data_IF_860386829846
#
_entry.id   IF_860386829846
#
_cell.length_a   1.000
_cell.length_b   1.000
_cell.length_c   1.000
_cell.angle_alpha   90.00
_cell.angle_beta   90.00
_cell.angle_gamma   90.00
#
_symmetry.space_group_name_H-M   'P 1'
#
loop_
_entity.id
_entity.type
_entity.pdbx_description
1 polymer ?
#
# COMPACT_ATOMS: atom_id res chain seq x y z
N UNK A 1 -12.93 -2.30 -8.55
CA UNK A 1 -13.12 -0.70 -8.14
C UNK A 1 -11.38 -0.59 -9.42
N UNK A 2 -11.56 -0.36 -11.00
CA UNK A 2 -10.71 0.74 -11.52
C UNK A 2 -9.32 0.53 -11.30
N UNK A 3 -8.98 -1.05 -11.77
CA UNK A 3 -7.60 -0.92 -12.28
C UNK A 3 -7.01 0.64 -13.22
N UNK A 4 -7.00 1.08 -13.02
CA UNK A 4 -6.62 2.29 -14.00
C UNK A 4 -5.05 2.25 -14.33
N UNK A 5 -4.15 1.56 -15.11
CA UNK A 5 -2.92 1.85 -15.26
C UNK A 5 -3.11 3.51 -16.21
N UNK A 6 -1.98 3.91 -15.16
CA UNK A 6 -2.09 5.41 -16.36
C UNK A 6 -0.67 5.67 -16.84
N UNK A 7 -0.67 5.50 -18.23
CA UNK A 7 0.43 5.46 -18.83
C UNK A 7 1.04 6.61 -18.75
N UNK A 8 1.86 7.51 -18.41
CA UNK A 8 2.73 8.69 -18.87
C UNK A 8 3.89 8.57 -20.05
N UNK A 9 3.57 8.81 -20.85
CA UNK A 9 4.57 9.05 -21.62
C UNK A 9 5.49 10.08 -21.59
N UNK A 10 6.23 10.51 -20.70
CA UNK A 10 7.47 11.21 -20.98
C UNK A 10 8.76 11.11 -21.90
N UNK A 11 8.93 11.57 -23.09
CA UNK A 11 9.70 11.32 -24.29
C UNK A 11 10.69 10.76 -23.85
N UNK A 12 11.75 9.76 -22.83
CA UNK A 12 12.20 8.66 -23.20
C UNK A 12 12.83 7.68 -21.78
N UNK A 13 11.38 7.55 -21.09
CA UNK A 13 11.13 6.42 -20.02
C UNK A 13 9.79 6.27 -19.91
N UNK A 14 9.79 5.17 -20.14
CA UNK A 14 8.36 4.38 -19.79
C UNK A 14 7.99 3.89 -18.22
N UNK A 15 7.79 4.92 -17.92
CA UNK A 15 7.05 4.64 -16.71
C UNK A 15 5.58 3.98 -16.41
N UNK A 16 5.43 3.34 -15.91
CA UNK A 16 4.12 2.69 -15.54
C UNK A 16 3.62 3.00 -14.20
N UNK A 17 2.43 3.56 -13.66
CA UNK A 17 1.86 4.08 -12.37
C UNK A 17 0.65 2.92 -12.25
N UNK A 18 0.52 2.98 -10.77
CA UNK A 18 -0.94 2.33 -10.53
C UNK A 18 -2.24 2.83 -9.67
N UNK A 19 -2.94 2.83 -9.96
CA UNK A 19 -4.22 3.92 -8.76
C UNK A 19 -4.21 2.29 -7.75
N UNK A 20 -4.91 0.68 -8.11
CA UNK A 20 -5.13 -0.07 -7.36
C UNK A 20 -3.92 -0.88 -7.26
N UNK A 21 -3.68 -1.39 -5.54
CA UNK A 21 -2.66 -2.39 -5.41
C UNK A 21 -2.88 -3.86 -6.37
N UNK A 22 -4.19 -4.16 -6.47
CA UNK A 22 -4.03 -5.57 -6.95
C UNK A 22 -3.91 -5.53 -8.83
N UNK A 23 -4.01 -4.42 -9.22
CA UNK A 23 -3.94 -3.83 -10.33
C UNK A 23 -2.38 -4.11 -10.63
N UNK A 24 -1.59 -3.21 -9.63
CA UNK A 24 -0.24 -2.71 -9.44
C UNK A 24 0.71 -4.27 -9.31
N UNK A 25 0.49 -5.18 -8.79
CA UNK A 25 0.54 -6.77 -8.18
C UNK A 25 0.38 -7.80 -9.24
N UNK A 26 -0.58 -7.37 -10.04
CA UNK A 26 -0.97 -8.76 -11.08
C UNK A 26 -0.44 -8.54 -12.24
N UNK A 27 -0.05 -7.45 -12.37
CA UNK A 27 0.96 -6.92 -13.87
C UNK A 27 2.21 -6.97 -13.63
N UNK A 28 2.75 -7.43 -12.90
CA UNK A 28 4.19 -8.34 -12.38
C UNK A 28 3.99 -9.55 -12.10
N UNK A 29 3.51 -9.89 -12.47
CA UNK A 29 3.82 -11.60 -11.82
C UNK A 29 4.39 -12.68 -12.81
N UNK A 30 5.89 -12.89 -12.63
CA UNK A 30 6.78 -14.01 -13.28
C UNK A 30 6.25 -14.76 -12.54
N UNK A 31 6.43 -16.11 -12.85
CA UNK A 31 5.10 -17.67 -12.41
C UNK A 31 5.74 -17.88 -11.13
N UNK A 32 6.69 -17.67 -10.42
CA UNK A 32 7.62 -18.32 -8.98
C UNK A 32 7.35 -17.59 -7.59
N UNK A 33 6.16 -16.05 -7.57
CA UNK A 33 6.15 -15.53 -6.50
C UNK A 33 5.43 -15.66 -5.54
N UNK A 34 5.04 -15.69 -4.33
CA UNK A 34 4.45 -16.23 -3.36
C UNK A 34 3.66 -14.49 -2.93
N UNK A 35 4.06 -13.75 -3.86
CA UNK A 35 3.24 -12.73 -3.95
C UNK A 35 2.06 -12.23 -3.63
N UNK A 36 1.11 -11.40 -3.10
CA UNK A 36 -0.23 -11.61 -2.82
C UNK A 36 -0.48 -10.83 -4.26
N UNK A 37 -1.61 -11.51 -4.98
CA UNK A 37 -2.36 -10.82 -6.11
C UNK A 37 -3.44 -10.46 -6.17
N UNK A 38 -3.90 -11.34 -5.10
CA UNK A 38 -5.99 -10.83 -5.20
C UNK A 38 -5.87 -10.64 -3.31
N UNK A 39 -6.61 -9.56 -3.34
CA UNK A 39 -7.65 -9.29 -2.03
C UNK A 39 -8.85 -9.94 -1.81
N UNK A 40 -9.18 -10.45 -0.94
CA UNK A 40 -10.66 -10.90 -0.56
C UNK A 40 -10.93 -10.36 0.39
N UNK A 41 -12.39 -9.20 0.50
CA UNK A 41 -13.11 -8.31 1.48
C UNK A 41 -13.98 -9.79 2.20
N UNK A 42 -13.98 -10.07 3.40
CA UNK A 42 -14.64 -10.99 4.41
C UNK A 42 -15.09 -9.79 5.03
N UNK A 43 -16.49 -9.92 5.33
CA UNK A 43 -17.34 -8.77 6.54
C UNK A 43 -17.41 -9.65 7.71
N UNK A 44 -16.45 -10.47 8.56
CA UNK A 44 -16.70 -10.52 9.96
C UNK A 44 -15.33 -10.83 10.43
N UNK A 45 -14.92 -10.18 11.27
CA UNK A 45 -14.10 -10.09 12.43
C UNK A 45 -14.16 -12.09 12.55
N UNK A 46 -13.00 -12.84 12.06
CA UNK A 46 -12.63 -13.75 12.31
C UNK A 46 -11.11 -13.63 12.20
N UNK A 47 -10.72 -14.26 13.65
CA UNK A 47 -9.27 -13.91 13.38
C UNK A 47 -8.09 -14.38 12.45
N UNK A 48 -8.70 -15.13 11.26
CA UNK A 48 -8.40 -15.68 10.19
C UNK A 48 -7.87 -14.38 8.92
N UNK A 49 -7.93 -13.71 8.98
CA UNK A 49 -8.10 -12.25 8.22
C UNK A 49 -6.38 -11.61 8.33
N UNK A 50 -5.87 -11.88 6.96
CA UNK A 50 -4.63 -11.27 7.09
C UNK A 50 -4.18 -10.40 7.14
N UNK A 51 -5.32 -9.11 6.58
CA UNK A 51 -5.11 -7.68 6.99
C UNK A 51 -6.26 -7.48 7.84
N UNK A 52 -6.27 -6.91 8.84
CA UNK A 52 -7.45 -6.31 9.80
C UNK A 52 -8.01 -4.53 9.17
N UNK A 53 -8.69 -3.96 8.61
CA UNK A 53 -9.03 -2.81 8.55
C UNK A 53 -9.83 -2.41 9.81
N UNK A 54 -9.21 -1.41 10.42
CA UNK A 54 -10.84 -0.79 11.37
C UNK A 54 -10.54 0.74 11.65
N UNK A 55 -11.85 1.37 11.38
CA UNK A 55 -12.60 2.89 11.24
C UNK A 55 -13.06 3.06 12.97
N UNK A 56 -12.21 4.08 12.99
CA UNK A 56 -12.47 5.05 14.41
C UNK A 56 -12.40 6.97 14.15
N UNK A 57 -13.74 6.59 15.15
CA UNK A 57 -13.93 8.76 15.11
C UNK A 57 -12.81 9.20 15.68
N UNK A 58 -12.36 8.61 16.70
CA UNK A 58 -11.33 9.24 17.71
C UNK A 58 -10.50 10.16 17.08
N UNK A 59 -9.81 11.22 17.46
CA UNK A 59 -8.57 11.83 16.77
C UNK A 59 -7.22 10.64 17.51
N UNK A 60 -6.30 10.63 16.78
CA UNK A 60 -5.13 10.01 17.39
C UNK A 60 -4.16 10.79 18.09
N UNK A 61 -3.36 10.83 19.05
CA UNK A 61 -2.74 11.84 19.72
C UNK A 61 -2.10 12.15 19.18
N UNK A 62 -1.31 11.10 18.18
CA UNK A 62 0.05 11.76 17.42
C UNK A 62 -0.49 12.68 16.18
N UNK A 63 -1.25 12.94 15.92
CA UNK A 63 -2.20 13.18 14.70
C UNK A 63 -1.94 12.78 13.40
N UNK A 64 -1.63 11.40 13.19
CA UNK A 64 -2.03 10.30 12.11
C UNK A 64 -3.79 10.11 11.55
N UNK A 65 -3.88 10.30 10.36
CA UNK A 65 -4.82 9.88 9.68
C UNK A 65 -5.20 8.25 9.50
N UNK A 66 -3.96 7.85 9.01
CA UNK A 66 -4.01 6.41 9.42
C UNK A 66 -2.98 6.15 10.03
N UNK A 67 -2.84 4.79 10.91
CA UNK A 67 -1.37 3.92 11.74
C UNK A 67 -1.88 2.39 10.83
N UNK A 68 -0.77 1.70 10.45
CA UNK A 68 -0.35 0.36 10.41
C UNK A 68 0.56 -0.29 11.58
N UNK A 69 0.23 -1.24 11.74
CA UNK A 69 1.03 -2.29 12.83
C UNK A 69 0.77 -3.72 12.04
N UNK A 70 2.43 -4.23 11.93
CA UNK A 70 2.42 -5.68 11.25
C UNK A 70 2.94 -6.38 12.57
N UNK A 71 2.20 -7.55 12.14
CA UNK A 71 2.93 -8.82 13.75
C UNK A 71 3.34 -9.54 12.41
N UNK A 72 4.85 -10.25 13.17
CA UNK A 72 5.52 -10.22 11.77
C UNK A 72 6.52 -11.49 13.08
N UNK A 73 6.82 -12.58 12.10
CA UNK A 73 7.61 -13.76 12.82
C UNK A 73 8.97 -14.26 12.14
N UNK A 74 9.83 -14.15 12.42
CA UNK A 74 11.14 -14.46 11.36
C UNK A 74 11.28 -13.56 10.24
N UNK A 75 10.84 -12.67 9.92
CA UNK A 75 11.16 -11.59 8.94
C UNK A 75 9.86 -12.17 8.21
N UNK A 76 9.26 -12.37 8.48
CA UNK A 76 7.45 -12.78 7.56
C UNK A 76 6.33 -12.18 8.44
N UNK A 77 5.96 -11.25 7.43
CA UNK A 77 4.14 -10.46 8.04
C UNK A 77 2.87 -11.83 8.54
N UNK A 78 2.79 -12.22 9.21
CA UNK A 78 1.52 -13.00 9.55
C UNK A 78 0.15 -12.44 9.66
N UNK A 79 0.49 -10.99 10.08
CA UNK A 79 -0.94 -10.17 10.09
C UNK A 79 -0.71 -8.65 10.23
N UNK A 80 -1.48 -7.72 9.46
CA UNK A 80 -1.60 -6.71 9.32
C UNK A 80 -2.50 -6.20 10.01
N UNK A 81 -2.51 -4.71 11.26
CA UNK A 81 -3.28 -4.47 11.46
C UNK A 81 -3.94 -2.59 11.05
N UNK A 82 -4.31 -2.33 10.14
CA UNK A 82 -4.43 -0.94 9.63
C UNK A 82 -5.90 -0.29 10.94
N UNK A 83 -5.31 1.00 11.10
CA UNK A 83 -6.18 1.56 11.90
C UNK A 83 -6.28 3.16 11.31
N UNK A 84 -7.55 3.79 10.56
CA UNK A 84 -7.94 5.15 10.45
C UNK A 84 -9.10 5.61 11.33
N UNK A 85 -8.27 7.07 11.68
CA UNK A 85 -8.84 7.96 12.36
C UNK A 85 -9.90 9.15 12.11
N UNK A 86 -10.34 9.27 12.63
CA UNK A 86 -11.39 10.83 12.56
C UNK A 86 -12.27 10.32 11.28
N UNK A 87 -12.79 9.36 10.92
CA UNK A 87 -13.70 8.86 9.78
C UNK A 87 -14.29 9.23 9.36
N UNK A 88 -15.43 10.02 9.93
CA UNK A 88 -16.78 11.01 9.81
C UNK A 88 -15.80 12.39 9.20
N UNK A 89 -14.80 12.79 10.03
CA UNK A 89 -14.51 14.03 9.02
C UNK A 89 -13.46 14.17 7.98
N UNK A 90 -13.46 12.48 7.45
CA UNK A 90 -12.93 12.35 6.09
C UNK A 90 -13.66 12.07 4.78
N UNK A 91 -13.05 13.40 3.90
CA UNK A 91 -13.99 13.24 2.21
C UNK A 91 -13.63 11.59 2.28
N UNK A 92 -14.80 10.64 1.46
CA UNK A 92 -14.42 9.68 0.14
C UNK A 92 -13.25 9.54 -0.46
N UNK A 93 -12.35 10.41 -1.11
CA UNK A 93 -10.98 10.60 -1.73
C UNK A 93 -9.98 10.01 -0.55
N UNK A 94 -10.03 11.25 0.64
CA UNK A 94 -8.86 11.62 1.61
C UNK A 94 -9.06 9.92 2.05
N UNK A 95 -10.08 9.48 2.55
CA UNK A 95 -10.29 8.06 3.17
C UNK A 95 -9.39 7.38 2.26
N UNK A 96 -10.23 6.87 1.10
CA UNK A 96 -9.60 5.94 -0.08
C UNK A 96 -8.12 6.08 -0.18
N UNK A 97 -7.59 7.29 -0.10
CA UNK A 97 -5.98 7.47 -0.36
C UNK A 97 -5.54 6.77 0.92
N UNK A 98 -5.87 7.01 2.28
CA UNK A 98 -5.17 7.16 3.50
C UNK A 98 -5.40 5.81 3.44
N UNK A 99 -6.48 4.24 3.54
CA UNK A 99 -6.63 3.07 3.32
C UNK A 99 -5.55 2.76 1.75
N UNK A 100 -5.63 3.38 1.29
CA UNK A 100 -4.33 2.80 -0.28
C UNK A 100 -3.01 3.02 0.33
N UNK A 101 -2.77 3.92 1.04
CA UNK A 101 -1.23 4.00 1.86
C UNK A 101 -1.20 3.09 2.85
N UNK A 102 -1.78 2.80 3.87
CA UNK A 102 -2.02 1.96 5.13
C UNK A 102 -1.83 1.29 4.21
N UNK A 103 -2.73 0.41 3.57
CA UNK A 103 -2.69 -0.96 2.42
C UNK A 103 -1.09 -1.60 2.08
N UNK A 104 -0.11 -0.25 1.72
CA UNK A 104 0.53 -0.33 1.42
C UNK A 104 1.51 -0.72 2.78
N UNK A 105 1.69 -0.13 3.60
CA UNK A 105 2.56 -0.39 4.81
C UNK A 105 2.27 -1.84 5.22
N UNK A 106 1.09 -2.31 5.31
CA UNK A 106 0.36 -3.83 5.13
C UNK A 106 1.31 -4.91 4.55
N UNK A 107 1.31 -4.49 3.54
CA UNK A 107 2.12 -5.32 2.46
C UNK A 107 3.70 -4.98 2.77
N UNK A 108 4.34 -4.50 3.42
CA UNK A 108 5.69 -4.13 4.23
C UNK A 108 6.61 -2.95 3.28
N UNK A 109 5.69 -2.12 2.50
CA UNK A 109 6.49 -1.19 2.14
C UNK A 109 6.79 0.30 3.25
N UNK A 110 7.68 0.97 3.39
CA UNK A 110 7.94 1.71 4.33
C UNK A 110 7.65 2.77 3.18
N UNK A 111 8.00 4.34 3.97
CA UNK A 111 7.50 5.79 2.78
C UNK A 111 8.37 5.78 1.83
N UNK A 112 8.27 6.37 1.25
CA UNK A 112 8.76 6.99 -0.64
C UNK A 112 9.29 8.12 -0.04
N UNK A 113 10.10 8.91 -0.61
CA UNK A 113 10.61 10.54 -0.57
C UNK A 113 9.78 11.25 -1.86
N UNK A 114 9.12 10.88 -2.92
CA UNK A 114 9.03 11.09 -3.80
C UNK A 114 7.27 11.58 -3.39
N UNK A 115 7.23 12.81 -3.18
CA UNK A 115 5.93 13.95 -2.90
C UNK A 115 4.99 13.41 -4.02
N UNK A 116 4.48 12.58 -4.94
CA UNK A 116 3.83 12.30 -5.90
C UNK A 116 3.67 10.84 -5.61
N UNK A 117 4.14 9.87 -4.90
CA UNK A 117 4.10 8.54 -4.55
C UNK A 117 2.83 8.52 -3.49
N UNK A 118 2.24 7.63 -3.50
CA UNK A 118 0.90 7.21 -2.93
C UNK A 118 2.11 6.63 -1.26
N UNK A 119 2.94 6.51 -1.39
CA UNK A 119 3.61 6.19 -0.11
C UNK A 119 4.36 7.12 0.71
N UNK A 120 4.64 8.15 -0.15
CA UNK A 120 4.89 9.32 0.38
C UNK A 120 4.16 9.96 1.70
N UNK A 121 5.20 9.98 3.04
CA UNK A 121 4.39 10.46 4.50
C UNK A 121 4.03 11.53 4.08
N UNK A 122 3.92 12.71 3.32
CA UNK A 122 3.04 13.51 3.03
C UNK A 122 2.90 13.33 1.73
N UNK A 123 0.60 13.41 1.61
CA UNK A 123 0.56 13.19 0.25
C UNK A 123 -0.14 14.49 0.34
N UNK A 124 0.39 15.41 -1.33
CA UNK A 124 0.21 16.67 -1.32
C UNK A 124 -0.30 16.63 -2.81
N UNK A 125 -0.85 15.69 -3.24
CA UNK A 125 -1.41 15.60 -4.83
C UNK A 125 -2.74 14.71 -4.09
N UNK A 126 -4.09 14.99 -5.22
CA UNK A 126 -5.46 14.71 -4.97
C UNK A 126 -5.13 13.12 -5.73
N UNK A 127 -4.40 12.91 -6.65
CA UNK A 127 -4.07 11.60 -6.54
C UNK A 127 -3.00 10.47 -7.19
N UNK A 128 -2.88 10.54 -5.84
CA UNK A 128 -1.18 10.02 -5.40
C UNK A 128 -1.46 8.44 -6.25
N UNK A 129 -0.28 7.72 -6.92
CA UNK A 129 0.00 6.80 -7.48
C UNK A 129 0.78 5.56 -6.64
N UNK A 130 0.78 4.08 -6.80
CA UNK A 130 1.57 3.07 -6.88
C UNK A 130 2.75 2.73 -8.01
N UNK A 131 4.10 3.71 -7.32
CA UNK A 131 5.32 3.42 -8.81
C UNK A 131 5.80 2.03 -9.38
N UNK A 132 6.21 2.02 -9.73
CA UNK A 132 6.79 0.54 -10.35
C UNK A 132 8.06 0.40 -8.99
N UNK A 133 8.42 1.06 -8.94
CA UNK A 133 9.91 0.83 -7.71
C UNK A 133 8.76 0.17 -6.17
N UNK A 134 7.47 0.68 -5.96
CA UNK A 134 6.95 -0.09 -4.65
C UNK A 134 6.52 -1.49 -4.94
N UNK A 135 6.14 -1.10 -6.39
CA UNK A 135 5.94 -2.97 -6.73
C UNK A 135 7.44 -3.68 -6.76
N UNK A 136 8.09 -3.05 -6.89
CA UNK A 136 10.09 -3.76 -7.24
C UNK A 136 10.64 -4.38 -5.62
N UNK A 137 9.88 -3.56 -4.49
CA UNK A 137 10.19 -3.49 -3.03
C UNK A 137 9.14 -4.86 -2.95
N UNK A 138 7.81 -4.56 -3.00
CA UNK A 138 7.34 -5.48 -2.49
C UNK A 138 7.57 -7.05 -3.20
N UNK A 139 8.10 -7.16 -4.53
CA UNK A 139 8.22 -8.18 -5.20
C UNK A 139 9.72 -8.95 -4.52
N UNK A 140 10.20 -7.93 -3.93
CA UNK A 140 12.02 -8.21 -3.60
C UNK A 140 11.87 -8.70 -2.03
N UNK A 141 10.88 -7.97 -1.15
CA UNK A 141 10.14 -8.59 -0.10
C UNK A 141 9.71 -10.22 0.31
N UNK A 142 8.99 -10.37 -0.66
CA UNK A 142 8.57 -11.87 -1.31
C UNK A 142 8.95 -13.00 -1.48
N UNK A 143 9.83 -12.38 -2.40
CA UNK A 143 11.00 -13.39 -3.01
C UNK A 143 11.95 -13.56 -2.40
N UNK A 144 12.60 -13.27 -1.40
CA UNK A 144 13.66 -13.36 -0.31
C UNK A 144 14.41 -13.30 -1.13
N UNK A 145 14.62 -12.75 -2.03
CA UNK A 145 15.87 -11.32 -2.60
C UNK A 145 16.64 -10.84 -1.80
N UNK A 146 17.61 -10.97 -1.28
CA UNK A 146 18.48 -10.34 -0.27
C UNK A 146 18.57 -8.94 -0.05
N UNK A 147 18.25 -8.09 1.22
CA UNK A 147 17.56 -7.19 1.70
C UNK A 147 18.24 -5.94 0.97
N UNK A 148 18.85 -6.09 -0.06
CA UNK A 148 19.73 -4.24 -0.30
C UNK A 148 18.27 -3.38 -0.44
N UNK A 149 18.08 -2.33 0.56
CA UNK A 149 17.32 -1.76 1.19
C UNK A 149 16.87 -1.05 -0.63
N UNK A 150 16.08 -1.18 -1.56
CA UNK A 150 15.27 -0.23 -2.60
C UNK A 150 15.18 1.43 -2.08
N UNK A 151 15.12 2.05 -1.82
CA UNK A 151 14.78 3.30 -1.42
C UNK A 151 13.96 4.06 -2.83
N UNK A 152 12.65 3.99 -2.99
CA UNK A 152 12.05 4.60 -4.11
C UNK A 152 12.21 5.91 -4.04
N UNK A 153 12.91 6.72 -4.73
CA UNK A 153 13.64 7.96 -5.66
C UNK A 153 12.93 8.26 -6.15
#
# INVERSE_FOLDING_TARGET
ELDNVLNKNSENSKSTYYYGWEGALSNNVDTVNIMPTKFNLVSSINNESDILIQFSNNKNPEGYSGYTILITHNDEILQSHILIYEVESLSVSDLTTIVRHEFGHALGLGHSIDSKDLMSNIILTETPYISECDVDIIRNLYDNKNNDFVECK
#
